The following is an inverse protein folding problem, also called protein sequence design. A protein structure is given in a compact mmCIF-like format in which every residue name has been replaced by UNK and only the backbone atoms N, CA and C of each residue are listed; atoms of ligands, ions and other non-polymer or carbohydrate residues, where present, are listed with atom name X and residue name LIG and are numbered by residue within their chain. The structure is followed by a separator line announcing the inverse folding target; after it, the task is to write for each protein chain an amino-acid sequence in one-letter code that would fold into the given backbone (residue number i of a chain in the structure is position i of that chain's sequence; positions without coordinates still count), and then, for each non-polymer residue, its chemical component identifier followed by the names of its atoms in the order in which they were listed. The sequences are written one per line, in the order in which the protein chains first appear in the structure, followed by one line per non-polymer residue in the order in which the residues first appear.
data_IF_989933319819
#
_entry.id   IF_989933319819
#
_cell.length_a   1.000
_cell.length_b   1.000
_cell.length_c   1.000
_cell.angle_alpha   90.00
_cell.angle_beta   90.00
_cell.angle_gamma   90.00
#
_symmetry.space_group_name_H-M   'P 1'
#
loop_
_entity.id
_entity.type
_entity.pdbx_description
1 polymer ?
#
# COMPACT_ATOMS: atom_id res chain seq x y z
N UNK A 1 6.77 21.04 20.65
CA UNK A 1 5.43 21.42 20.00
C UNK A 1 5.09 20.61 18.27
N UNK A 2 3.72 20.91 18.01
CA UNK A 2 3.52 19.37 17.12
C UNK A 2 3.81 20.79 15.80
N UNK A 3 4.50 19.64 14.89
CA UNK A 3 4.72 20.60 13.91
C UNK A 3 3.79 19.33 13.06
N UNK A 4 3.65 19.99 11.23
CA UNK A 4 3.16 18.84 10.28
C UNK A 4 3.49 17.20 10.16
N UNK A 5 4.62 17.42 10.74
CA UNK A 5 5.24 15.87 10.74
C UNK A 5 5.57 15.15 11.91
N UNK A 6 4.70 15.37 13.00
CA UNK A 6 4.67 14.72 14.32
C UNK A 6 4.91 13.10 14.51
N UNK A 7 4.37 12.46 13.32
CA UNK A 7 4.42 11.05 13.30
C UNK A 7 5.71 10.24 12.29
N UNK A 8 6.75 10.99 12.08
CA UNK A 8 7.88 10.74 11.66
C UNK A 8 8.80 9.20 11.90
N UNK A 9 9.48 9.98 13.29
CA UNK A 9 9.91 8.99 14.32
C UNK A 9 8.97 7.40 14.26
N UNK A 10 7.62 7.89 14.97
CA UNK A 10 6.99 6.53 14.65
C UNK A 10 6.79 5.58 13.58
N UNK A 11 6.63 6.49 12.39
CA UNK A 11 7.13 5.92 11.20
C UNK A 11 8.10 4.85 10.52
N UNK A 12 9.32 5.49 11.18
CA UNK A 12 10.59 4.84 11.04
C UNK A 12 10.90 3.34 12.06
N UNK A 13 10.29 3.74 12.81
CA UNK A 13 10.19 2.71 13.99
C UNK A 13 9.33 1.12 13.64
N UNK A 14 7.89 1.58 13.11
CA UNK A 14 7.12 0.73 12.48
C UNK A 14 7.81 -0.04 11.54
N UNK A 15 8.57 0.83 10.57
CA UNK A 15 9.17 0.09 9.28
C UNK A 15 10.07 -0.95 9.73
N UNK A 16 11.45 -0.50 10.79
CA UNK A 16 12.26 -1.74 11.35
C UNK A 16 11.41 -2.59 11.82
N UNK A 17 10.11 -2.66 12.83
CA UNK A 17 9.12 -3.54 13.26
C UNK A 17 8.69 -4.59 12.89
N UNK A 18 8.31 -3.89 11.15
CA UNK A 18 8.10 -4.48 10.08
C UNK A 18 9.16 -5.37 9.43
N UNK A 19 10.30 -5.24 9.40
CA UNK A 19 11.09 -6.00 8.88
C UNK A 19 11.95 -6.92 9.56
N UNK A 20 11.98 -6.68 11.26
CA UNK A 20 12.04 -7.45 12.13
C UNK A 20 10.60 -8.79 12.14
N UNK A 21 9.33 -8.23 12.08
CA UNK A 21 8.79 -9.33 12.11
C UNK A 21 8.63 -10.70 10.70
N UNK A 22 9.06 -9.72 9.50
CA UNK A 22 9.02 -10.23 8.44
C UNK A 22 10.33 -11.05 8.52
N UNK A 23 11.33 -11.19 9.32
CA UNK A 23 12.40 -11.97 9.24
C UNK A 23 12.25 -12.84 9.90
N UNK A 24 11.34 -12.68 11.53
CA UNK A 24 11.04 -14.17 12.23
C UNK A 24 10.50 -15.05 11.32
N UNK A 25 9.26 -14.18 10.42
CA UNK A 25 8.58 -15.25 10.08
C UNK A 25 9.40 -16.15 8.79
N UNK A 26 10.04 -15.35 8.31
CA UNK A 26 10.93 -16.21 7.09
C UNK A 26 11.56 -17.40 7.43
N UNK A 27 12.27 -16.78 8.64
CA UNK A 27 13.21 -17.65 9.59
C UNK A 27 12.26 -19.11 10.01
N UNK A 28 11.05 -18.41 10.23
CA UNK A 28 10.33 -19.44 10.96
C UNK A 28 9.96 -20.65 10.08
N UNK A 29 9.67 -20.18 9.27
CA UNK A 29 8.60 -21.11 7.94
C UNK A 29 10.00 -21.60 7.09
N UNK A 30 11.38 -21.07 7.01
CA UNK A 30 12.34 -21.40 6.37
C UNK A 30 13.19 -22.87 6.84
N UNK A 31 13.31 -22.54 8.68
CA UNK A 31 13.74 -23.86 9.34
C UNK A 31 12.32 -24.84 9.29
N UNK A 32 10.99 -24.35 9.42
CA UNK A 32 9.94 -25.99 8.97
C UNK A 32 10.26 -26.50 8.16
N UNK A 33 10.55 -26.20 7.10
CA UNK A 33 10.69 -26.14 5.17
C UNK A 33 11.97 -27.01 5.45
N UNK A 34 13.17 -26.80 5.95
CA UNK A 34 14.38 -27.21 6.28
C UNK A 34 14.29 -28.69 6.51
N UNK A 35 13.33 -28.77 8.21
CA UNK A 35 13.39 -29.67 8.56
C UNK A 35 12.74 -31.22 8.42
N UNK A 36 11.48 -30.47 7.39
CA UNK A 36 9.99 -31.37 6.77
C UNK A 36 11.17 -32.04 5.65
N UNK A 37 11.73 -31.30 4.79
CA UNK A 37 12.52 -31.73 3.52
C UNK A 37 13.78 -32.06 3.78
N UNK A 38 14.34 -32.50 5.11
CA UNK A 38 15.92 -32.48 5.63
C UNK A 38 16.97 -31.83 4.97
N UNK A 39 16.67 -31.03 4.39
CA UNK A 39 17.87 -30.13 3.60
C UNK A 39 17.68 -28.74 4.62
N UNK A 40 18.93 -28.47 4.82
CA UNK A 40 19.84 -27.32 5.46
C UNK A 40 19.77 -26.02 4.69
N UNK A 41 19.77 -26.37 3.47
CA UNK A 41 20.17 -25.03 2.19
C UNK A 41 18.68 -24.49 2.31
N UNK A 42 17.62 -24.94 2.27
CA UNK A 42 16.44 -24.68 2.29
C UNK A 42 16.39 -23.13 3.30
N UNK A 43 16.44 -23.06 4.60
CA UNK A 43 16.76 -22.16 5.13
C UNK A 43 17.50 -21.22 5.13
N UNK A 44 18.95 -21.55 4.74
CA UNK A 44 20.27 -20.62 4.03
C UNK A 44 19.19 -19.69 3.25
N UNK A 45 19.20 -20.43 1.96
CA UNK A 45 18.45 -19.72 0.35
C UNK A 45 17.15 -18.63 1.29
N UNK A 46 16.18 -19.26 2.15
CA UNK A 46 15.20 -18.63 2.25
C UNK A 46 15.68 -16.99 3.06
N UNK A 47 16.57 -17.25 4.21
CA UNK A 47 17.40 -16.30 4.76
C UNK A 47 18.13 -15.15 3.56
N UNK A 48 18.64 -16.02 3.14
CA UNK A 48 19.48 -14.89 2.01
C UNK A 48 18.56 -14.00 1.26
N UNK A 49 17.61 -14.77 0.59
CA UNK A 49 16.63 -13.95 -0.23
C UNK A 49 15.59 -13.22 0.62
N UNK A 50 15.47 -13.46 1.70
CA UNK A 50 14.48 -12.15 1.98
C UNK A 50 15.17 -11.13 2.93
N UNK A 51 16.92 -11.32 3.15
CA UNK A 51 17.71 -10.16 3.31
C UNK A 51 17.82 -9.24 2.16
N UNK A 52 17.67 -10.29 0.94
CA UNK A 52 17.83 -9.02 -0.40
C UNK A 52 16.44 -8.78 -0.97
N UNK A 53 15.42 -9.52 -0.82
CA UNK A 53 14.34 -8.48 -1.09
C UNK A 53 14.00 -7.59 -0.29
N UNK A 54 14.21 -7.71 0.81
CA UNK A 54 14.04 -6.48 1.88
C UNK A 54 14.92 -5.51 1.41
N UNK A 55 16.42 -5.44 1.03
CA UNK A 55 17.12 -4.10 0.73
C UNK A 55 16.35 -3.65 -0.50
N UNK A 56 16.10 -4.94 -1.72
CA UNK A 56 15.64 -4.37 -2.96
C UNK A 56 14.10 -3.88 -2.84
N UNK A 57 13.50 -4.20 -1.82
CA UNK A 57 12.04 -3.75 -1.69
C UNK A 57 12.50 -2.41 -1.36
N UNK A 58 13.32 -1.96 -0.04
CA UNK A 58 13.57 -0.59 0.42
C UNK A 58 13.80 0.79 -0.69
N UNK A 59 14.84 0.08 -1.94
CA UNK A 59 15.32 0.88 -2.89
C UNK A 59 14.59 0.86 -4.26
N UNK A 60 13.41 -0.02 -4.07
CA UNK A 60 12.88 -0.09 -5.80
C UNK A 60 11.36 -0.19 -5.47
N UNK A 61 10.66 -0.26 -4.54
CA UNK A 61 9.30 -0.38 -3.84
C UNK A 61 8.45 1.03 -5.30
N UNK A 62 8.82 1.90 -5.06
CA UNK A 62 7.93 2.82 -5.85
C UNK A 62 8.36 2.65 -7.15
N UNK A 63 8.89 1.83 -7.77
CA UNK A 63 9.53 1.26 -9.14
C UNK A 63 8.52 0.39 -9.24
N UNK A 64 7.94 -0.89 -8.58
CA UNK A 64 7.52 -1.79 -8.76
C UNK A 64 5.70 -1.15 -8.67
N UNK A 65 5.77 -0.24 -7.51
CA UNK A 65 4.03 0.33 -7.23
C UNK A 65 3.99 0.96 -9.03
N UNK A 66 4.64 1.85 -9.38
CA UNK A 66 4.71 2.62 -10.69
C UNK A 66 4.34 1.82 -11.54
N UNK A 67 5.34 0.32 -11.91
CA UNK A 67 4.99 -0.46 -13.08
C UNK A 67 4.04 -1.17 -12.65
N UNK A 68 3.38 -1.59 -11.35
CA UNK A 68 2.24 -2.18 -11.27
C UNK A 68 0.80 -1.94 -11.54
N UNK A 69 0.93 -0.19 -11.20
CA UNK A 69 -0.39 0.86 -11.61
C UNK A 69 0.18 0.83 -13.09
N UNK A 70 0.88 1.24 -14.12
CA UNK A 70 0.65 1.45 -15.03
C UNK A 70 1.41 2.87 -15.35
N UNK A 71 1.75 3.52 -14.40
CA UNK A 71 1.39 4.87 -13.85
C UNK A 71 2.76 5.42 -15.21
N UNK A 72 2.10 6.57 -16.06
CA UNK A 72 2.80 7.75 -16.68
C UNK A 72 3.15 8.73 -16.38
N UNK A 73 4.80 9.01 -16.23
CA UNK A 73 5.92 10.20 -15.71
C UNK A 73 5.35 11.67 -16.48
N UNK A 74 4.58 11.80 -15.86
CA UNK A 74 4.26 13.50 -15.84
C UNK A 74 5.31 14.54 -16.27
N UNK A 75 5.82 15.31 -17.13
CA UNK A 75 6.71 16.33 -16.85
C UNK A 75 5.68 17.59 -16.64
N UNK A 76 6.15 19.19 -16.58
CA UNK A 76 5.71 20.12 -16.64
C UNK A 76 5.18 20.65 -17.75
N UNK A 77 5.63 20.21 -19.23
CA UNK A 77 4.99 20.61 -20.46
C UNK A 77 3.47 19.56 -21.24
N UNK A 78 3.54 18.74 -19.85
CA UNK A 78 2.48 17.28 -20.35
C UNK A 78 1.15 17.61 -19.42
N UNK A 79 1.31 18.45 -18.48
CA UNK A 79 0.37 18.77 -17.27
C UNK A 79 0.51 19.85 -17.17
N UNK A 80 0.85 21.32 -16.93
CA UNK A 80 1.20 22.43 -16.69
C UNK A 80 0.77 22.29 -15.03
N UNK A 81 -0.68 22.40 -15.18
CA UNK A 81 -1.69 22.59 -13.89
C UNK A 81 -1.57 22.03 -12.85
N UNK A 82 -1.42 20.35 -13.06
CA UNK A 82 -1.10 19.55 -12.09
C UNK A 82 0.16 19.67 -11.44
N UNK A 83 1.18 19.90 -12.45
CA UNK A 83 2.46 20.01 -11.79
C UNK A 83 2.91 21.22 -11.10
N UNK A 84 1.96 22.76 -11.48
CA UNK A 84 2.12 23.82 -10.33
C UNK A 84 1.46 23.41 -9.36
N UNK A 85 0.56 22.69 -9.34
CA UNK A 85 -0.16 22.64 -7.77
C UNK A 85 0.56 22.16 -6.87
N UNK A 86 0.70 20.48 -7.65
CA UNK A 86 2.41 19.45 -6.67
C UNK A 86 3.18 20.82 -6.39
N UNK A 87 4.14 21.24 -7.43
CA UNK A 87 5.22 22.60 -6.94
C UNK A 87 4.86 23.15 -5.65
N UNK A 88 3.60 23.94 -6.15
CA UNK A 88 3.29 24.87 -5.15
C UNK A 88 3.10 24.40 -3.95
N UNK A 89 2.44 23.42 -3.43
CA UNK A 89 2.42 22.44 -2.66
C UNK A 89 3.37 21.96 -1.82
N UNK A 90 4.24 21.64 -2.41
CA UNK A 90 5.34 20.86 -2.19
C UNK A 90 5.84 22.04 -1.42
N UNK A 91 6.67 22.96 -1.91
CA UNK A 91 7.37 24.60 -1.18
C UNK A 91 6.91 24.80 -0.12
N UNK A 92 5.01 24.78 -0.06
CA UNK A 92 4.46 25.29 1.38
C UNK A 92 4.56 24.60 2.26
N UNK A 93 4.54 23.05 2.09
CA UNK A 93 4.95 22.07 2.72
C UNK A 93 6.00 21.71 3.55
N UNK A 94 7.20 22.81 2.66
CA UNK A 94 8.79 22.55 3.01
C UNK A 94 9.39 20.75 2.78
N UNK A 95 8.73 20.24 1.50
CA UNK A 95 9.39 19.12 0.96
C UNK A 95 9.83 19.08 -0.64
N UNK A 96 10.54 18.08 -0.43
CA UNK A 96 11.49 18.53 -2.05
C UNK A 96 10.21 17.62 -2.94
N UNK A 97 10.70 18.11 -4.39
CA UNK A 97 9.21 18.01 -5.54
C UNK A 97 9.36 16.88 -5.77
N UNK A 98 8.03 16.23 -5.56
CA UNK A 98 7.85 14.62 -6.03
C UNK A 98 7.78 14.34 -7.18
N UNK A 99 8.31 13.22 -7.79
CA UNK A 99 7.62 13.05 -9.07
C UNK A 99 6.63 13.39 -9.30
N UNK A 100 5.80 13.58 -10.54
CA UNK A 100 4.17 13.42 -10.75
C UNK A 100 4.16 12.47 -11.78
N UNK A 101 2.95 11.67 -11.70
CA UNK A 101 2.26 10.66 -12.36
C UNK A 101 1.15 10.68 -12.25
N UNK A 102 0.33 10.09 -14.06
CA UNK A 102 -0.61 9.96 -14.52
C UNK A 102 -0.86 8.44 -14.27
N UNK A 103 -2.20 8.16 -13.82
CA UNK A 103 -2.28 6.59 -14.71
C UNK A 103 -3.34 6.39 -15.17
N UNK A 104 -3.24 5.70 -16.29
CA UNK A 104 -4.36 5.31 -17.08
C UNK A 104 -5.68 4.35 -16.72
N UNK A 105 -6.35 4.95 -15.59
CA UNK A 105 -7.51 4.79 -14.99
C UNK A 105 -8.52 5.70 -14.39
N UNK A 106 -9.88 4.77 -15.35
CA UNK A 106 -11.32 5.59 -15.23
C UNK A 106 -11.64 5.88 -13.74
N UNK A 107 -11.65 5.19 -13.23
CA UNK A 107 -11.90 5.23 -11.47
C UNK A 107 -10.82 6.71 -11.03
N UNK A 108 -11.73 7.79 -10.13
CA UNK A 108 -11.05 8.66 -9.67
C UNK A 108 -10.18 8.17 -8.42
N UNK A 109 -8.72 8.24 -8.52
CA UNK A 109 -8.15 8.04 -7.54
C UNK A 109 -6.71 8.46 -7.32
N UNK A 110 -6.43 8.65 -6.27
CA UNK A 110 -5.00 9.11 -5.86
C UNK A 110 -4.24 8.37 -5.10
N UNK A 111 -2.48 8.40 -5.44
CA UNK A 111 -1.43 7.64 -4.00
C UNK A 111 -0.44 8.66 -4.10
N UNK A 112 0.43 8.46 -3.32
CA UNK A 112 1.57 8.30 -3.14
C UNK A 112 2.75 7.38 -2.72
N UNK A 113 4.05 7.20 -2.93
CA UNK A 113 4.60 6.29 -2.21
C UNK A 113 6.08 6.95 -2.75
N UNK A 114 7.06 6.06 -2.11
CA UNK A 114 8.58 6.49 -1.99
C UNK A 114 8.74 6.27 -0.48
N UNK A 115 10.49 5.76 -0.84
CA UNK A 115 11.18 5.22 0.79
C UNK A 115 11.46 6.67 1.42
N UNK A 116 11.45 7.57 0.93
CA UNK A 116 11.87 9.11 1.47
C UNK A 116 11.30 10.23 0.86
N UNK A 117 11.00 11.04 1.00
CA UNK A 117 10.45 12.98 0.76
C UNK A 117 11.37 13.33 -0.59
N UNK A 118 12.73 12.80 -0.36
CA UNK A 118 13.42 13.22 -1.22
C UNK A 118 13.22 11.90 -3.17
N UNK A 119 13.07 11.08 -2.96
CA UNK A 119 12.48 10.17 -3.32
C UNK A 119 10.77 10.21 -4.10
N UNK A 120 10.15 10.69 -3.39
CA UNK A 120 8.45 10.66 -3.46
C UNK A 120 8.23 10.88 -4.53
N UNK A 121 6.98 9.87 -5.29
CA UNK A 121 6.25 10.32 -6.10
C UNK A 121 4.76 10.50 -5.55
N UNK A 122 3.81 11.04 -5.78
CA UNK A 122 2.43 11.49 -6.24
C UNK A 122 1.91 10.96 -7.77
N UNK A 123 0.91 10.21 -7.99
CA UNK A 123 0.35 9.74 -9.02
C UNK A 123 -1.45 9.89 -9.12
N UNK A 124 -1.67 10.03 -9.53
CA UNK A 124 -3.14 10.64 -9.67
C UNK A 124 -4.22 9.98 -10.79
N UNK A 125 -5.01 9.32 -11.17
CA UNK A 125 -5.50 8.82 -12.29
C UNK A 125 -6.19 9.81 -13.15
N UNK A 126 -6.14 9.39 -14.66
CA UNK A 126 -7.11 10.31 -15.42
C UNK A 126 -8.38 10.68 -15.06
N UNK A 127 -9.25 9.74 -14.96
CA UNK A 127 -10.96 9.50 -14.18
C UNK A 127 -10.83 10.72 -12.62
N UNK A 128 -9.15 10.62 -11.72
CA UNK A 128 -9.49 11.93 -11.14
C UNK A 128 -9.09 13.41 -11.22
N UNK A 129 -8.79 13.77 -12.87
CA UNK A 129 -8.33 14.60 -13.62
C UNK A 129 -9.78 15.09 -13.93
N UNK A 130 -10.82 14.46 -14.70
CA UNK A 130 -11.47 14.73 -15.16
C UNK A 130 -12.75 15.37 -14.18
N UNK A 131 -12.79 14.52 -12.89
CA UNK A 131 -13.89 14.98 -12.66
C UNK A 131 -13.82 16.33 -10.96
N UNK A 132 -12.81 16.71 -10.81
CA UNK A 132 -12.02 17.99 -9.87
C UNK A 132 -11.73 18.52 -10.71
N UNK A 133 -12.31 19.78 -9.70
CA UNK A 133 -12.05 21.45 -10.04
C UNK A 133 -10.76 21.10 -9.08
N UNK A 134 -10.03 22.43 -9.35
CA UNK A 134 -8.59 22.71 -8.87
C UNK A 134 -8.49 22.94 -7.47
N UNK A 135 -9.65 23.61 -7.53
CA UNK A 135 -9.17 23.18 -5.42
C UNK A 135 -9.41 22.28 -4.47
N UNK A 136 -10.16 20.95 -5.49
CA UNK A 136 -10.37 19.70 -4.75
C UNK A 136 -9.39 18.97 -5.35
N UNK A 137 -8.66 18.82 -6.30
CA UNK A 137 -7.38 18.31 -6.79
C UNK A 137 -6.53 18.40 -5.66
N UNK A 138 -6.19 20.35 -5.87
CA UNK A 138 -5.21 20.63 -4.47
C UNK A 138 -5.27 20.21 -3.02
N UNK A 139 -7.09 20.18 -2.36
CA UNK A 139 -7.36 19.04 -1.61
C UNK A 139 -6.48 17.40 -1.22
N UNK A 140 -7.30 16.93 -2.42
CA UNK A 140 -6.24 15.47 -2.47
C UNK A 140 -4.52 15.31 -2.89
N UNK A 141 -4.00 16.32 -3.43
CA UNK A 141 -2.68 16.27 -3.56
C UNK A 141 -2.07 16.53 -2.25
N UNK A 142 -2.46 17.98 -1.30
CA UNK A 142 -2.41 17.89 -0.46
C UNK A 142 -2.44 17.17 0.89
N UNK A 143 -3.59 16.54 0.90
CA UNK A 143 -3.42 15.10 1.84
C UNK A 143 -2.32 14.02 1.21
N UNK A 144 -2.18 13.91 0.05
CA UNK A 144 -0.76 12.64 -0.31
C UNK A 144 0.09 13.60 -0.23
N UNK A 145 0.24 14.58 0.06
CA UNK A 145 2.11 15.01 0.15
C UNK A 145 2.01 15.06 1.85
N UNK A 146 0.92 15.16 2.15
CA UNK A 146 1.08 14.85 3.96
C UNK A 146 1.28 13.43 4.44
N UNK A 147 0.78 13.14 3.64
CA UNK A 147 1.85 11.28 4.07
C UNK A 147 3.67 11.28 3.56
N UNK A 148 3.65 11.85 2.39
CA UNK A 148 5.01 11.80 2.25
C UNK A 148 5.74 12.36 3.29
N UNK A 149 5.27 13.82 3.97
CA UNK A 149 6.42 14.50 4.99
C UNK A 149 5.97 13.63 6.23
N UNK A 150 5.37 13.21 6.53
CA UNK A 150 4.86 11.84 7.62
C UNK A 150 5.72 10.99 7.94
N UNK A 151 6.11 10.37 6.61
CA UNK A 151 7.12 9.09 6.01
C UNK A 151 5.99 7.95 6.13
N UNK A 152 4.29 8.09 6.42
CA UNK A 152 4.06 7.11 6.08
C UNK A 152 3.91 6.04 4.68
N UNK A 153 4.27 6.69 3.74
CA UNK A 153 4.31 5.91 2.47
C UNK A 153 5.57 5.20 2.62
N UNK A 154 6.25 5.35 3.53
CA UNK A 154 7.51 3.94 3.75
C UNK A 154 6.95 2.52 4.40
N UNK A 155 5.98 3.02 4.90
CA UNK A 155 5.67 1.95 5.96
C UNK A 155 4.82 1.28 5.15
N UNK A 156 3.89 1.58 4.51
CA UNK A 156 2.66 1.53 3.57
C UNK A 156 3.24 0.52 2.17
N UNK A 157 4.72 0.92 1.49
CA UNK A 157 4.90 0.60 0.50
C UNK A 157 5.98 -0.90 0.61
N UNK A 158 6.37 -0.60 1.78
CA UNK A 158 7.50 -2.06 1.94
C UNK A 158 6.61 -2.65 2.35
N UNK A 159 5.02 -2.96 3.44
CA UNK A 159 3.99 -3.89 3.15
C UNK A 159 4.24 -4.47 1.87
N UNK A 160 3.56 -3.15 0.91
CA UNK A 160 3.22 -4.19 -0.13
C UNK A 160 4.09 -5.32 -1.07
N UNK A 161 5.37 -5.02 -1.15
CA UNK A 161 6.33 -5.52 -1.13
C UNK A 161 6.54 -7.37 -0.27
N UNK A 162 6.28 -7.15 0.78
CA UNK A 162 6.51 -8.27 1.75
C UNK A 162 5.01 -9.13 1.73
N UNK A 163 4.18 -8.32 1.84
CA UNK A 163 3.29 -9.40 1.26
C UNK A 163 2.93 -10.07 0.06
N UNK A 164 3.43 -9.16 -1.24
CA UNK A 164 3.94 -9.92 -2.51
C UNK A 164 4.76 -10.73 -2.30
N UNK A 165 5.67 -10.57 -1.52
CA UNK A 165 6.73 -11.71 -1.45
C UNK A 165 6.08 -13.31 -0.73
N UNK A 166 5.22 -12.75 0.37
CA UNK A 166 4.19 -13.83 0.84
C UNK A 166 3.30 -14.44 -0.20
N UNK A 167 3.12 -13.97 -0.47
CA UNK A 167 1.95 -14.20 -1.78
C UNK A 167 2.84 -14.88 -2.59
N UNK A 168 3.48 -14.74 -3.47
CA UNK A 168 4.77 -15.60 -4.05
C UNK A 168 5.46 -16.73 -3.58
N UNK A 169 5.82 -16.80 -2.43
CA UNK A 169 6.12 -17.90 -1.58
C UNK A 169 4.91 -18.69 -1.60
N UNK A 170 4.09 -18.42 -0.90
CA UNK A 170 2.41 -19.56 -0.95
C UNK A 170 2.43 -19.73 -2.46
N UNK A 171 2.03 -18.99 -3.62
CA UNK A 171 1.79 -19.64 -4.96
C UNK A 171 3.01 -20.63 -5.47
N UNK A 172 4.56 -20.45 -5.67
CA UNK A 172 5.35 -21.44 -5.53
C UNK A 172 5.49 -22.89 -4.72
N UNK A 173 4.81 -23.03 -3.68
CA UNK A 173 4.78 -23.96 -2.64
C UNK A 173 3.33 -24.64 -3.23
N UNK A 174 2.42 -23.68 -3.39
CA UNK A 174 1.41 -24.43 -4.05
C UNK A 174 1.28 -25.36 -5.34
N UNK A 175 2.89 -25.27 -6.59
CA UNK A 175 2.72 -25.22 -7.30
C UNK A 175 3.81 -26.61 -7.35
N UNK A 176 4.68 -26.25 -6.28
CA UNK A 176 5.44 -27.42 -5.53
C UNK A 176 4.85 -28.46 -5.46
N UNK A 177 3.81 -28.26 -4.90
CA UNK A 177 2.60 -29.61 -4.56
C UNK A 177 2.19 -30.30 -5.20
N UNK A 178 1.78 -29.34 -6.45
CA UNK A 178 0.73 -29.36 -7.59
C UNK A 178 1.31 -30.99 -8.35
N UNK A 179 3.11 -30.23 -8.82
CA UNK A 179 3.92 -30.97 -9.41
C UNK A 179 4.50 -32.12 -9.13
N UNK A 180 5.10 -31.79 -7.93
CA UNK A 180 5.14 -33.60 -7.13
C UNK A 180 4.09 -34.00 -6.85
N UNK A 181 3.02 -33.76 -6.92
CA UNK A 181 1.85 -34.59 -7.42
C UNK A 181 1.37 -35.12 -8.60
N UNK A 182 2.13 -34.75 -9.57
CA UNK A 182 1.91 -35.65 -11.09
C UNK A 182 2.88 -36.13 -10.93
N UNK A 183 4.46 -35.99 -10.48
CA UNK A 183 5.00 -36.58 -10.78
C UNK A 183 5.39 -38.20 -10.06
N UNK A 184 4.68 -38.41 -9.01
CA UNK A 184 4.35 -39.53 -7.87
C UNK A 184 2.89 -40.48 -8.43
N UNK A 185 3.94 -41.44 -9.08
CA UNK A 185 3.23 -42.86 -9.17
C UNK A 185 2.69 -43.31 -8.46
N UNK A 186 1.65 -43.86 -8.19
CA UNK A 186 0.84 -44.79 -7.29
C UNK A 186 1.52 -44.98 -6.23
N UNK A 187 0.52 -43.82 -5.51
CA UNK A 187 0.03 -44.52 -4.09
C UNK A 187 -1.20 -43.20 -3.22
N UNK A 188 -2.13 -43.91 -3.51
CA UNK A 188 -3.44 -43.14 -3.06
C UNK A 188 -3.86 -43.17 -1.50
N UNK A 189 -2.80 -42.96 -0.59
CA UNK A 189 -2.96 -42.66 0.90
C UNK A 189 -2.31 -41.91 0.97
N UNK A 190 -1.18 -40.59 0.35
CA UNK A 190 -0.74 -39.55 0.76
C UNK A 190 -1.28 -38.23 0.19
N UNK A 191 -2.65 -38.24 -0.45
CA UNK A 191 -2.86 -36.77 -0.62
C UNK A 191 -3.39 -35.92 0.74
N UNK A 192 -4.04 -36.62 1.35
CA UNK A 192 -4.29 -36.06 2.89
C UNK A 192 -3.35 -35.04 2.95
N UNK A 193 -1.90 -35.53 3.46
CA UNK A 193 -1.30 -34.88 4.12
C UNK A 193 -0.43 -33.76 3.43
N UNK A 194 -0.63 -33.65 2.18
CA UNK A 194 -0.15 -32.21 1.29
C UNK A 194 -1.32 -31.11 1.70
N UNK A 195 -2.64 -31.86 1.29
CA UNK A 195 -3.76 -30.75 1.74
C UNK A 195 -3.74 -30.31 3.13
N UNK A 196 -3.34 -30.82 4.25
CA UNK A 196 -3.64 -30.76 5.69
C UNK A 196 -2.29 -29.95 5.51
N UNK A 197 -1.12 -30.17 5.12
CA UNK A 197 0.39 -29.01 4.66
C UNK A 197 0.08 -27.73 4.00
N UNK A 198 -0.71 -27.42 3.40
CA UNK A 198 -1.37 -26.44 2.20
C UNK A 198 -2.05 -25.93 3.71
N UNK A 199 -2.57 -26.16 3.91
CA UNK A 199 -4.32 -25.83 5.35
C UNK A 199 -3.30 -25.32 6.73
N UNK A 200 -1.72 -25.66 6.94
CA UNK A 200 -1.60 -25.48 8.05
C UNK A 200 -0.35 -24.21 7.48
N UNK A 201 0.28 -24.18 6.02
CA UNK A 201 0.99 -22.63 5.75
C UNK A 201 0.31 -21.90 5.49
N UNK A 202 -1.02 -21.76 4.98
CA UNK A 202 -1.99 -21.03 4.73
C UNK A 202 -2.81 -20.03 6.04
N UNK A 203 -2.82 -21.27 7.06
CA UNK A 203 -3.27 -20.62 8.52
C UNK A 203 -2.07 -20.06 9.34
N UNK A 204 -1.37 -20.31 8.86
CA UNK A 204 -0.12 -19.76 9.76
C UNK A 204 0.40 -18.53 8.85
N UNK A 205 0.43 -18.39 7.59
CA UNK A 205 0.67 -16.74 6.69
C UNK A 205 -0.47 -16.15 6.78
N UNK A 206 -1.73 -16.51 6.63
CA UNK A 206 -2.38 -15.38 6.48
C UNK A 206 -2.91 -14.11 7.72
N UNK A 207 -2.84 -14.79 8.85
CA UNK A 207 -2.46 -14.16 10.01
C UNK A 207 -1.40 -12.68 10.58
N UNK A 208 -0.30 -13.60 10.14
CA UNK A 208 0.88 -12.81 9.50
C UNK A 208 0.44 -11.39 8.74
N UNK A 209 0.50 -11.76 7.21
CA UNK A 209 0.00 -10.84 6.60
C UNK A 209 -0.81 -9.67 6.67
N UNK A 210 -1.97 -10.16 7.55
CA UNK A 210 -2.94 -9.39 8.29
C UNK A 210 -2.63 -8.54 9.23
N UNK A 211 -1.63 -9.09 9.82
CA UNK A 211 -0.78 -8.33 10.84
C UNK A 211 -0.10 -6.97 10.32
N UNK A 212 0.66 -7.28 9.57
CA UNK A 212 2.12 -6.48 8.02
C UNK A 212 0.87 -5.49 7.72
N UNK A 213 -0.16 -5.96 7.17
CA UNK A 213 -1.38 -4.81 6.67
C UNK A 213 -1.68 -4.07 7.74
N UNK A 214 -2.14 -4.69 9.06
CA UNK A 214 -2.86 -3.63 10.23
C UNK A 214 -2.08 -2.85 10.46
N UNK A 215 -0.48 -3.20 10.37
CA UNK A 215 0.55 -2.59 11.25
C UNK A 215 0.88 -1.20 10.27
N UNK A 216 0.77 -1.36 9.11
CA UNK A 216 1.24 -0.88 8.08
C UNK A 216 0.00 0.77 8.11
N UNK A 217 -1.31 0.18 8.09
CA UNK A 217 -2.54 1.20 7.98
C UNK A 217 -3.10 1.70 9.84
N UNK A 218 -3.07 2.72 9.61
CA UNK A 218 -3.70 3.48 10.54
C UNK A 218 -4.70 4.57 10.39
N UNK A 219 -6.31 4.06 10.61
CA UNK A 219 -7.62 4.92 10.33
C UNK A 219 -7.35 6.38 11.34
N UNK A 220 -6.46 6.51 12.23
CA UNK A 220 -6.01 7.42 12.64
C UNK A 220 -5.37 8.37 11.90
N UNK A 221 -4.13 8.14 10.98
CA UNK A 221 -3.40 8.97 10.20
C UNK A 221 -4.36 9.06 8.98
N UNK A 222 -5.45 8.94 8.42
CA UNK A 222 -6.37 9.51 7.36
C UNK A 222 -6.68 10.81 7.70
N UNK A 223 -6.82 10.47 9.16
CA UNK A 223 -8.40 11.97 9.41
C UNK A 223 -6.73 13.23 10.02
N UNK A 224 -5.56 12.52 10.36
CA UNK A 224 -4.38 13.90 10.32
C UNK A 224 -3.98 13.91 9.05
N UNK A 225 -4.10 13.49 8.14
CA UNK A 225 -3.63 13.81 6.74
C UNK A 225 -4.72 14.51 5.80
N UNK A 226 -5.97 14.26 6.42
CA UNK A 226 -6.76 15.64 6.03
C UNK A 226 -7.04 16.45 6.92
N UNK A 227 -6.68 16.57 7.99
CA UNK A 227 -6.45 17.96 8.80
C UNK A 227 -5.28 18.58 8.56
N UNK A 228 -4.07 17.88 7.50
CA UNK A 228 -3.09 18.40 7.35
C UNK A 228 -3.17 19.01 5.87
N UNK A 229 -3.90 17.90 4.81
CA UNK A 229 -4.11 18.86 4.07
C UNK A 229 -5.36 20.05 3.73
N UNK A 230 -6.33 20.14 4.89
CA UNK A 230 -6.66 21.51 5.03
C UNK A 230 -5.84 22.38 5.35
N UNK A 231 -4.86 22.13 6.45
CA UNK A 231 -3.90 23.47 7.05
C UNK A 231 -2.92 23.68 6.02
N UNK A 232 -2.32 22.80 5.11
CA UNK A 232 -1.82 23.19 3.86
C UNK A 232 -2.55 24.02 2.56
N UNK A 233 -3.99 23.91 2.25
CA UNK A 233 -4.63 24.34 1.50
C UNK A 233 -5.55 25.45 1.97
N UNK A 234 -5.28 25.55 3.52
CA UNK A 234 -6.39 26.58 4.15
C UNK A 234 -7.81 26.62 3.37
N UNK A 235 -8.00 25.24 2.88
CA UNK A 235 -9.57 25.15 2.31
C UNK A 235 -9.82 23.93 2.60
N UNK A 236 -10.56 23.51 4.12
CA UNK A 236 -11.07 21.76 4.26
C UNK A 236 -12.18 21.38 2.79
N UNK A 237 -12.75 22.49 2.46
CA UNK A 237 -13.92 22.16 1.79
C UNK A 237 -13.75 21.76 0.22
N UNK A 238 -12.14 21.66 0.31
CA UNK A 238 -11.92 21.45 -1.48
C UNK A 238 -11.56 19.95 -1.33
N UNK A 239 -10.57 19.13 -0.39
CA UNK A 239 -10.81 17.99 0.16
C UNK A 239 -12.11 16.98 0.60
N UNK A 240 -12.92 18.00 1.22
CA UNK A 240 -14.50 17.08 1.54
C UNK A 240 -15.26 17.27 0.28
N UNK A 241 -15.48 18.18 -0.89
CA UNK A 241 -15.95 18.32 -1.87
C UNK A 241 -15.15 17.16 -3.03
N UNK A 242 -14.15 16.79 -2.72
CA UNK A 242 -12.91 15.48 -3.98
C UNK A 242 -13.58 14.49 -3.29
N UNK A 243 -13.50 14.15 -1.84
CA UNK A 243 -14.11 13.28 -1.44
C UNK A 243 -15.53 12.44 -1.69
N UNK A 244 -16.36 13.29 -1.10
CA UNK A 244 -17.74 12.96 -2.25
C UNK A 244 -17.48 12.53 -3.33
N UNK A 245 -17.23 13.42 -4.47
CA UNK A 245 -16.77 12.66 -5.56
C UNK A 245 -16.36 11.70 -5.89
N UNK A 246 -15.35 10.92 -5.37
CA UNK A 246 -14.85 10.40 -4.94
C UNK A 246 -15.68 8.72 -4.77
N UNK A 247 -16.60 9.31 -3.74
CA UNK A 247 -17.17 8.16 -2.88
C UNK A 247 -18.36 7.90 -4.29
N UNK A 248 -18.96 8.53 -4.50
CA UNK A 248 -19.98 8.24 -6.05
C UNK A 248 -19.10 7.30 -6.92
N UNK A 249 -17.92 7.56 -7.34
CA UNK A 249 -17.30 6.82 -7.98
C UNK A 249 -16.86 5.01 -8.35
N UNK A 250 -17.47 4.62 -7.19
CA UNK A 250 -17.07 2.95 -6.65
C UNK A 250 -16.74 1.90 -7.35
N UNK A 251 -16.63 2.20 -8.76
CA UNK A 251 -16.37 1.53 -9.65
C UNK A 251 -14.91 0.70 -9.22
N UNK A 252 -14.48 -1.00 -9.08
CA UNK A 252 -13.63 -1.50 -9.11
C UNK A 252 -12.11 -0.94 -10.10
N UNK A 253 -11.04 -0.78 -9.67
CA UNK A 253 -9.91 -0.21 -10.47
C UNK A 253 -9.57 -1.07 -11.12
N UNK A 254 -8.97 -1.67 -12.73
CA UNK A 254 -8.31 -2.20 -12.99
C UNK A 254 -6.77 -2.11 -12.95
N UNK A 255 -6.62 -0.63 -12.60
CA UNK A 255 -4.95 -0.86 -12.20
C UNK A 255 -4.12 -1.13 -10.58
N UNK A 256 -5.85 -1.65 -9.84
CA UNK A 256 -5.09 -1.49 -8.73
C UNK A 256 -5.27 -3.37 -8.07
N UNK A 257 -4.12 -3.63 -7.51
CA UNK A 257 -4.08 -5.15 -6.69
C UNK A 257 -4.37 -4.96 -5.62
N UNK A 258 -4.84 -6.55 -4.54
CA UNK A 258 -5.15 -6.36 -3.18
C UNK A 258 -3.47 -6.49 -2.51
N UNK A 259 -2.67 -6.26 -3.05
CA UNK A 259 -0.92 -5.93 -2.53
C UNK A 259 -0.87 -4.28 -2.74
N UNK A 260 -1.51 -3.36 -3.41
CA UNK A 260 -1.63 -2.05 -3.78
C UNK A 260 -2.59 -1.28 -2.70
N UNK A 261 -4.10 -2.08 -2.94
CA UNK A 261 -4.93 -1.48 -2.73
C UNK A 261 -5.45 -0.27 -1.25
N UNK A 262 -4.18 -0.70 -0.26
CA UNK A 262 -3.82 0.35 0.69
C UNK A 262 -3.14 1.85 0.69
N UNK A 263 -2.48 1.60 -0.95
CA UNK A 263 -2.15 3.22 -1.61
C UNK A 263 -3.09 3.79 -1.69
N UNK A 264 -4.01 3.23 -2.52
CA UNK A 264 -5.09 4.53 -2.85
C UNK A 264 -5.72 4.87 -1.39
N UNK A 265 -6.33 6.38 -2.30
CA UNK A 265 -7.19 7.61 -1.56
C UNK A 265 -8.38 6.73 -1.11
N UNK A 266 -9.13 5.83 -1.83
CA UNK A 266 -10.14 5.25 -1.44
C UNK A 266 -10.05 3.92 -2.12
N UNK A 267 -10.79 2.76 -1.37
CA UNK A 267 -10.87 1.74 -1.59
C UNK A 267 -11.04 1.21 -2.77
N UNK A 268 -10.07 0.71 -3.86
CA UNK A 268 -10.28 0.45 -5.39
C UNK A 268 -10.76 -0.73 -5.46
N UNK A 269 -11.31 -1.55 -4.72
CA UNK A 269 -12.38 -2.73 -5.09
C UNK A 269 -13.80 -2.50 -5.14
N UNK A 270 -14.13 -1.22 -4.79
CA UNK A 270 -15.57 -0.86 -4.84
C UNK A 270 -16.54 -1.23 -3.30
N UNK A 271 -17.87 -0.79 -3.64
CA UNK A 271 -18.81 -0.74 -2.61
C UNK A 271 -19.49 -2.23 -2.19
N UNK A 272 -18.62 -2.98 -2.26
CA UNK A 272 -19.40 -4.68 -2.00
C UNK A 272 -17.96 -5.52 -1.32
N UNK A 273 -17.38 -5.06 0.12
CA UNK A 273 -16.80 -5.74 0.62
C UNK A 273 -17.66 -6.76 1.79
N UNK A 274 -17.41 -7.62 0.98
CA UNK A 274 -17.39 -9.33 1.81
C UNK A 274 -17.29 -8.74 3.61
N UNK A 275 -17.76 -9.76 4.26
CA UNK A 275 -17.91 -9.99 5.78
C UNK A 275 -16.01 -9.30 6.29
N UNK A 276 -14.89 -10.57 5.51
CA UNK A 276 -13.77 -10.31 5.53
C UNK A 276 -13.17 -9.59 5.46
N UNK A 277 -13.45 -8.54 3.89
CA UNK A 277 -12.69 -7.63 3.45
C UNK A 277 -13.09 -6.22 4.08
N UNK A 278 -14.59 -6.27 5.06
CA UNK A 278 -14.59 -5.07 6.36
C UNK A 278 -13.63 -5.29 6.97
N UNK A 279 -13.36 -6.74 7.87
CA UNK A 279 -11.44 -6.10 8.68
C UNK A 279 -10.63 -5.61 7.98
N UNK A 280 -10.59 -5.83 6.45
CA UNK A 280 -9.11 -5.41 5.60
C UNK A 280 -8.93 -3.66 5.37
N UNK A 281 -10.18 -3.26 5.89
CA UNK A 281 -11.24 -1.98 5.59
C UNK A 281 -9.83 -0.97 6.00
N UNK A 282 -8.91 -0.44 4.48
CA UNK A 282 -7.39 0.16 5.63
C UNK A 282 -8.16 1.34 5.83
N UNK A 283 -9.32 2.16 5.38
CA UNK A 283 -9.04 3.97 4.75
C UNK A 283 -10.82 3.74 5.75
N UNK A 284 -10.66 4.83 6.89
CA UNK A 284 -12.36 4.68 7.40
C UNK A 284 -13.35 5.29 6.29
N UNK A 285 -14.72 5.59 6.73
CA UNK A 285 -15.72 5.75 5.61
C UNK A 285 -15.54 7.24 5.74
N UNK A 286 -15.37 7.19 4.30
CA UNK A 286 -15.55 8.31 3.71
C UNK A 286 -16.29 9.90 3.95
N UNK A 287 -17.46 9.01 4.43
CA UNK A 287 -18.56 10.09 4.93
C UNK A 287 -18.30 10.61 6.60
N UNK A 288 -17.09 9.79 6.73
CA UNK A 288 -16.17 10.36 8.11
C UNK A 288 -15.98 11.45 8.49
N UNK A 289 -14.71 11.01 6.66
CA UNK A 289 -14.05 12.02 6.75
C UNK A 289 -14.55 13.43 6.33
N UNK A 290 -15.20 13.20 5.81
CA UNK A 290 -16.02 14.50 4.96
C UNK A 290 -16.84 15.17 6.16
N UNK A 291 -17.34 13.87 7.12
CA UNK A 291 -17.93 15.38 8.17
C UNK A 291 -17.02 15.82 9.46
N UNK A 292 -15.77 15.40 9.25
CA UNK A 292 -15.01 15.85 10.28
C UNK A 292 -13.71 17.47 9.65
N UNK A 293 -13.82 17.31 8.01
CA UNK A 293 -13.35 18.04 7.55
C UNK A 293 -14.40 19.94 7.46
N UNK A 294 -15.57 19.12 7.35
CA UNK A 294 -16.81 20.23 7.54
C UNK A 294 -16.83 21.05 8.84
N UNK A 295 -16.00 20.80 9.97
CA UNK A 295 -16.39 20.71 11.11
C UNK A 295 -18.00 20.42 11.77
N UNK A 296 -18.57 19.17 10.66
CA UNK A 296 -19.86 18.90 11.63
C UNK A 296 -19.59 17.28 12.40
N UNK A 297 -19.57 18.06 13.87
CA UNK A 297 -18.92 17.27 14.75
C UNK A 297 -19.84 15.94 14.82
N UNK A 298 -19.11 14.88 15.36
CA UNK A 298 -19.80 13.67 15.57
C UNK A 298 -19.89 13.66 17.11
#
# INVERSE_FOLDING_TARGET
MASLYTHKDSNIRKTWLLFAVFFVVVIGVGWAFSYIYGNQAILVIAVLFSVFMSLFSYWYSDKIVLRLTRAKKVEKKDNPELYNIVENLAITAGLPMPRVYVVDESVPNAFATGRDPEHAVVAVTEGLLRILDRSELEGVLAHELSHVGNRDMLVSTIVVVLVGFLALLSDMFLRSLFWGSLNGGRDRRGGGGVIILIGVMLAILSPIVASLIQLAISRKREYLADASGALLTRYPEGLASALEKIGKHSAPMKSANNATAHLWLSDPHGKRPGFMSRMFMTHPPLEDRVARLRGMNM
#
